data_IF_262312039870
#
_entry.id   IF_262312039870
#
_cell.length_a   1.000
_cell.length_b   1.000
_cell.length_c   1.000
_cell.angle_alpha   90.00
_cell.angle_beta   90.00
_cell.angle_gamma   90.00
#
_symmetry.space_group_name_H-M   'P 1'
#
loop_
_entity.id
_entity.type
_entity.pdbx_description
1 polymer ?
#
# COMPACT_ATOMS: atom_id res chain seq x y z
N UNK A 1 48.86 9.52 33.86
CA UNK A 1 47.51 10.00 33.58
C UNK A 1 46.67 9.23 33.12
N UNK A 2 45.70 8.07 33.14
CA UNK A 2 45.03 7.08 32.97
C UNK A 2 43.97 8.48 31.90
N UNK A 3 44.16 8.29 30.98
CA UNK A 3 42.54 8.64 30.00
C UNK A 3 41.48 7.91 29.84
N UNK A 4 40.63 8.25 30.22
CA UNK A 4 39.56 7.22 30.84
C UNK A 4 38.98 7.33 29.47
N UNK A 5 38.69 6.55 28.39
CA UNK A 5 37.62 6.87 27.36
C UNK A 5 36.46 6.72 27.78
N UNK A 6 35.66 7.75 27.45
CA UNK A 6 33.97 7.34 27.86
C UNK A 6 33.11 6.78 26.75
N UNK A 7 32.67 5.75 26.99
CA UNK A 7 32.15 4.86 25.56
C UNK A 7 31.38 5.50 25.42
N UNK A 8 31.13 5.89 23.80
CA UNK A 8 29.90 6.29 23.30
C UNK A 8 28.55 5.54 23.29
N UNK A 9 27.39 6.43 23.40
CA UNK A 9 26.01 5.62 23.21
C UNK A 9 25.89 4.96 22.19
N UNK A 10 25.41 4.00 22.20
CA UNK A 10 24.63 3.64 20.77
C UNK A 10 23.28 3.70 20.75
N UNK A 11 22.29 3.63 19.38
CA UNK A 11 20.99 3.83 19.53
C UNK A 11 20.94 2.57 18.51
N UNK A 12 20.14 1.47 19.01
CA UNK A 12 19.19 0.61 17.86
C UNK A 12 18.43 1.46 16.75
N UNK A 13 18.61 0.96 15.62
CA UNK A 13 18.02 1.39 14.33
C UNK A 13 16.35 1.09 14.40
N UNK A 14 15.81 2.04 15.05
CA UNK A 14 13.89 1.43 15.35
C UNK A 14 12.93 0.93 13.97
N UNK A 15 13.63 0.42 13.40
CA UNK A 15 13.25 -0.57 12.18
C UNK A 15 13.30 -1.66 11.28
N UNK A 16 12.15 -2.50 11.24
CA UNK A 16 12.46 -3.50 10.37
C UNK A 16 13.01 -3.65 8.97
N UNK A 17 14.07 -4.69 8.81
CA UNK A 17 15.12 -4.21 8.04
C UNK A 17 16.56 -3.55 8.24
N UNK A 18 16.76 -2.70 8.96
CA UNK A 18 17.65 -1.99 9.32
C UNK A 18 17.77 -2.40 10.90
N UNK A 19 18.78 -3.56 11.09
CA UNK A 19 19.62 -4.11 11.99
C UNK A 19 20.71 -3.64 12.52
N UNK A 20 20.80 -2.55 12.38
CA UNK A 20 22.31 -1.97 12.99
C UNK A 20 21.97 -0.81 13.95
N UNK A 21 23.09 -0.80 14.72
CA UNK A 21 23.37 0.17 15.87
C UNK A 21 24.43 1.11 15.58
N UNK A 22 23.93 2.85 15.77
CA UNK A 22 24.45 3.55 15.32
C UNK A 22 25.05 4.67 16.44
N UNK A 23 26.15 5.52 16.46
CA UNK A 23 26.38 6.37 17.80
C UNK A 23 25.92 7.35 17.42
N UNK A 24 25.48 8.12 18.61
CA UNK A 24 24.70 9.54 19.16
C UNK A 24 25.31 10.11 17.67
N UNK A 25 24.75 10.94 17.31
CA UNK A 25 24.81 12.94 16.15
C UNK A 25 25.21 11.64 14.68
N UNK A 26 25.06 10.32 14.74
CA UNK A 26 25.51 9.93 13.09
C UNK A 26 23.65 9.21 12.75
N UNK A 27 22.55 9.37 13.70
CA UNK A 27 21.06 9.22 12.80
C UNK A 27 20.97 9.96 11.77
N UNK A 28 20.41 9.58 10.50
CA UNK A 28 20.17 10.31 9.40
C UNK A 28 18.58 10.67 9.57
N UNK A 29 18.48 11.66 8.94
CA UNK A 29 16.99 11.95 9.37
C UNK A 29 16.36 11.98 10.70
N UNK A 30 16.93 11.93 11.90
CA UNK A 30 16.28 12.25 13.27
C UNK A 30 16.57 10.63 13.88
N UNK A 31 16.40 9.47 13.01
CA UNK A 31 15.94 7.71 13.73
C UNK A 31 16.85 7.01 13.41
N UNK A 32 16.79 7.40 11.69
CA UNK A 32 17.84 6.18 10.84
C UNK A 32 19.22 5.80 10.88
N UNK A 33 19.69 4.61 10.98
CA UNK A 33 21.50 4.30 11.06
C UNK A 33 22.09 4.25 9.71
N UNK A 34 21.31 4.74 8.58
CA UNK A 34 21.82 5.30 7.36
C UNK A 34 20.73 5.58 6.52
N UNK A 35 21.58 6.37 5.19
CA UNK A 35 20.64 6.60 4.49
C UNK A 35 19.72 5.95 3.57
N UNK A 36 20.18 4.76 3.38
CA UNK A 36 19.99 3.48 3.00
C UNK A 36 18.32 3.09 3.82
N UNK A 37 18.87 3.23 5.25
CA UNK A 37 17.23 2.75 5.53
C UNK A 37 16.39 3.50 5.76
N UNK A 38 16.39 5.18 5.72
CA UNK A 38 15.68 6.07 5.43
C UNK A 38 15.35 5.94 4.55
N UNK A 39 15.95 5.81 3.10
CA UNK A 39 15.41 5.47 1.52
C UNK A 39 14.44 4.01 1.87
N UNK A 40 14.69 2.68 2.33
CA UNK A 40 13.98 1.94 2.82
C UNK A 40 12.60 1.57 3.18
N UNK A 41 12.36 2.78 4.01
CA UNK A 41 11.49 2.88 5.11
C UNK A 41 10.68 3.76 4.28
N UNK A 42 11.36 4.80 3.95
CA UNK A 42 10.48 6.11 3.12
C UNK A 42 9.53 5.47 2.02
N UNK A 43 10.42 4.54 1.16
CA UNK A 43 9.97 4.08 0.12
C UNK A 43 8.83 2.33 0.64
N UNK A 44 9.40 1.74 1.36
CA UNK A 44 8.07 0.86 2.03
C UNK A 44 6.40 1.86 2.20
N UNK A 45 6.30 2.55 3.11
CA UNK A 45 5.52 3.60 3.39
C UNK A 45 4.35 3.84 2.28
N UNK A 46 5.32 4.11 1.10
CA UNK A 46 4.60 4.61 0.18
C UNK A 46 3.82 3.60 -0.62
N UNK A 47 4.37 2.73 -0.88
CA UNK A 47 4.54 1.12 -1.40
C UNK A 47 2.91 0.66 -0.66
N UNK A 48 3.04 0.95 0.71
CA UNK A 48 1.85 -0.03 1.85
C UNK A 48 0.40 1.38 1.82
N UNK A 49 1.02 2.42 1.44
CA UNK A 49 0.11 3.48 1.23
C UNK A 49 -0.79 3.16 -0.34
N UNK A 50 -0.20 2.78 -1.20
CA UNK A 50 -0.63 2.26 -2.47
C UNK A 50 -1.10 0.99 -2.70
N UNK A 51 -0.87 0.00 -2.16
CA UNK A 51 -1.60 -1.23 -1.63
C UNK A 51 -2.59 -1.47 -0.58
N UNK A 52 -2.82 -0.06 -0.34
CA UNK A 52 -4.37 0.48 0.73
C UNK A 52 -4.82 1.07 0.42
N UNK A 53 -4.42 1.89 -1.14
CA UNK A 53 -5.86 2.54 -2.33
C UNK A 53 -6.16 1.30 -2.53
N UNK A 54 -7.19 1.09 -3.22
CA UNK A 54 -8.81 0.02 -3.38
C UNK A 54 -8.80 -0.11 -4.76
N UNK A 55 -8.57 1.72 -5.18
CA UNK A 55 -7.94 2.15 -6.84
C UNK A 55 -6.90 1.55 -7.13
N UNK A 56 -6.00 0.75 -7.04
CA UNK A 56 -4.83 0.17 -7.65
C UNK A 56 -4.76 -1.59 -6.97
N UNK A 57 -4.61 -2.34 -8.22
CA UNK A 57 -4.15 -3.62 -7.83
C UNK A 57 -2.83 -3.50 -7.23
N UNK A 58 -2.81 -3.73 -5.92
CA UNK A 58 -1.69 -3.96 -5.01
C UNK A 58 -0.08 -4.74 -6.01
N UNK A 59 -0.77 -5.63 -6.37
CA UNK A 59 0.34 -6.56 -7.56
C UNK A 59 1.26 -6.10 -8.88
N UNK A 60 0.10 -5.79 -9.25
CA UNK A 60 0.25 -5.02 -11.04
C UNK A 60 0.84 -3.57 -11.33
N UNK A 61 -0.48 -3.02 -10.23
CA UNK A 61 -0.33 -1.59 -10.35
C UNK A 61 -1.25 -0.47 -11.35
N UNK A 62 -2.08 -1.74 -12.34
CA UNK A 62 -2.82 -1.30 -12.80
C UNK A 62 -4.55 -0.43 -11.77
N UNK A 63 -4.45 0.34 -12.24
CA UNK A 63 -5.83 1.15 -11.73
C UNK A 63 -7.11 0.18 -12.02
N UNK A 64 -7.75 -0.23 -11.25
CA UNK A 64 -9.21 -0.96 -11.20
C UNK A 64 -10.46 -0.71 -10.61
N UNK A 65 -10.20 0.77 -10.28
CA UNK A 65 -11.06 2.07 -10.16
C UNK A 65 -10.63 3.16 -10.07
N UNK A 66 -11.93 4.03 -10.78
CA UNK A 66 -11.45 5.77 -10.92
C UNK A 66 -12.64 6.28 -10.32
N UNK A 67 -12.43 7.46 -10.19
CA UNK A 67 -13.33 8.24 -8.96
C UNK A 67 -13.41 9.40 -10.27
N UNK A 68 -14.90 9.30 -10.63
CA UNK A 68 -15.70 10.55 -10.96
C UNK A 68 -16.06 11.65 -10.22
N UNK A 69 -15.23 12.49 -9.76
CA UNK A 69 -15.11 14.27 -8.88
C UNK A 69 -16.89 14.47 -9.12
N UNK A 70 -17.28 15.00 -8.53
CA UNK A 70 -18.55 15.98 -8.46
C UNK A 70 -17.55 17.22 -8.67
N UNK A 71 -18.24 18.08 -9.86
CA UNK A 71 -17.86 19.59 -9.32
C UNK A 71 -18.43 20.94 -8.01
N UNK A 72 -18.85 19.95 -7.44
CA UNK A 72 -19.51 20.39 -5.73
C UNK A 72 -19.82 19.35 -5.43
N UNK A 73 -19.06 19.34 -4.21
CA UNK A 73 -19.54 18.54 -2.54
C UNK A 73 -20.56 19.07 -2.09
N UNK A 74 -21.63 17.50 -2.46
CA UNK A 74 -23.22 17.39 -2.33
C UNK A 74 -23.12 17.38 -0.83
N UNK A 75 -23.36 17.95 -0.01
CA UNK A 75 -23.51 17.81 1.43
C UNK A 75 -25.08 17.28 1.79
N UNK A 76 -25.24 15.66 2.08
CA UNK A 76 -26.53 14.80 2.05
C UNK A 76 -26.75 15.23 3.24
N UNK A 77 -28.30 15.67 3.29
CA UNK A 77 -28.62 15.76 4.75
C UNK A 77 -28.41 14.70 5.66
N UNK A 78 -28.74 14.88 7.10
CA UNK A 78 -28.62 14.25 8.00
C UNK A 78 -29.25 12.61 7.14
N UNK A 79 -28.39 11.60 7.11
CA UNK A 79 -29.15 10.59 6.85
C UNK A 79 -29.80 9.15 8.25
N UNK A 80 -30.87 9.03 7.55
CA UNK A 80 -32.12 8.09 8.97
C UNK A 80 -31.44 7.38 9.35
N UNK A 81 -30.06 6.48 9.27
CA UNK A 81 -30.21 5.39 10.13
C UNK A 81 -29.60 5.38 11.17
N UNK A 82 -28.93 6.25 11.63
CA UNK A 82 -28.34 6.52 13.42
C UNK A 82 -28.49 8.10 14.06
N UNK A 83 -29.58 7.56 15.53
CA UNK A 83 -29.98 8.93 16.25
C UNK A 83 -29.01 9.31 17.10
N UNK A 84 -27.73 9.46 16.28
CA UNK A 84 -26.33 10.28 16.50
C UNK A 84 -26.53 11.34 15.60
N UNK A 85 -27.15 11.22 14.08
CA UNK A 85 -26.87 11.97 13.41
C UNK A 85 -27.06 13.22 13.03
N UNK A 86 -27.69 14.13 13.67
CA UNK A 86 -28.44 14.91 13.64
C UNK A 86 -27.19 16.42 13.25
N UNK A 87 -26.16 15.96 13.47
CA UNK A 87 -24.78 17.01 13.09
C UNK A 87 -24.12 16.06 12.45
N UNK A 88 -24.03 14.88 12.01
CA UNK A 88 -23.11 14.43 10.80
C UNK A 88 -24.22 14.52 9.41
N UNK A 89 -22.72 16.07 8.88
CA UNK A 89 -23.28 15.69 7.19
C UNK A 89 -22.58 15.09 6.47
N UNK A 90 -22.85 14.09 5.63
CA UNK A 90 -22.21 13.38 4.57
C UNK A 90 -21.76 14.12 3.31
N UNK A 91 -20.93 13.99 2.76
CA UNK A 91 -20.38 14.57 1.87
C UNK A 91 -20.37 13.51 0.35
N UNK A 92 -20.81 13.96 -0.30
CA UNK A 92 -20.71 13.12 -1.92
C UNK A 92 -19.20 13.90 -2.05
N UNK A 93 -18.25 13.24 -2.82
CA UNK A 93 -16.43 13.49 -3.21
C UNK A 93 -17.05 12.66 -5.06
N UNK A 94 -17.41 11.52 -4.69
CA UNK A 94 -17.26 11.60 -6.39
C UNK A 94 -18.21 10.07 -6.61
N UNK A 95 -18.03 9.54 -7.63
CA UNK A 95 -18.86 8.35 -7.55
C UNK A 95 -17.46 7.29 -8.23
N UNK A 96 -17.72 6.34 -7.95
CA UNK A 96 -16.71 4.97 -8.04
C UNK A 96 -17.14 4.21 -9.47
N UNK A 97 -16.14 3.88 -9.95
CA UNK A 97 -16.51 3.56 -11.20
C UNK A 97 -15.38 2.36 -11.45
N UNK A 98 -15.82 1.53 -11.93
CA UNK A 98 -14.52 0.39 -12.53
C UNK A 98 -14.01 0.34 -13.93
N UNK A 99 -12.83 0.39 -13.79
CA UNK A 99 -12.18 0.39 -15.14
C UNK A 99 -11.64 -0.53 -15.92
N UNK A 100 -11.44 -0.28 -17.45
CA UNK A 100 -11.42 -1.82 -18.00
C UNK A 100 -9.96 -2.80 -17.36
N UNK A 101 -10.10 -2.88 -16.26
CA UNK A 101 -8.80 -3.56 -15.50
C UNK A 101 -9.61 -4.22 -14.07
N UNK A 102 -11.04 -4.15 -14.23
CA UNK A 102 -11.41 -4.32 -12.74
C UNK A 102 -12.73 -5.05 -13.12
N UNK A 103 -13.11 -6.40 -12.75
CA UNK A 103 -14.42 -6.90 -12.41
C UNK A 103 -14.79 -7.18 -11.20
N UNK A 104 -16.53 -7.58 -11.18
CA UNK A 104 -16.86 -8.19 -9.73
C UNK A 104 -16.64 -8.96 -10.13
N UNK A 105 -15.96 -10.10 -8.64
CA UNK A 105 -15.95 -11.23 -8.55
C UNK A 105 -16.79 -11.55 -7.23
N UNK A 106 -17.12 -12.58 -7.59
CA UNK A 106 -17.57 -13.19 -6.14
C UNK A 106 -17.01 -14.44 -5.70
N UNK A 107 -16.96 -14.06 -4.33
CA UNK A 107 -16.18 -15.32 -3.28
C UNK A 107 -16.92 -16.05 -2.14
N UNK A 108 -17.37 -17.40 -2.80
CA UNK A 108 -17.84 -17.49 -1.53
C UNK A 108 -16.65 -18.38 -0.17
N UNK A 109 -16.95 -17.58 0.98
CA UNK A 109 -16.49 -17.68 2.02
C UNK A 109 -16.64 -18.75 2.23
N UNK A 110 -15.91 -20.48 2.18
CA UNK A 110 -16.07 -21.75 2.42
C UNK A 110 -15.10 -21.02 3.80
N UNK A 111 -15.99 -20.95 4.60
CA UNK A 111 -15.24 -21.38 5.59
C UNK A 111 -15.27 -22.51 6.64
N UNK A 112 -14.47 -23.24 5.83
CA UNK A 112 -13.94 -24.30 6.34
C UNK A 112 -13.60 -24.61 7.73
N UNK A 113 -14.26 -24.07 8.84
CA UNK A 113 -14.11 -24.27 10.14
C UNK A 113 -13.70 -25.92 10.27
N UNK A 114 -12.61 -26.35 9.65
CA UNK A 114 -12.26 -27.35 10.60
C UNK A 114 -11.69 -27.16 12.33
N UNK A 115 -12.80 -27.28 13.12
CA UNK A 115 -13.01 -27.49 14.46
C UNK A 115 -13.85 -28.60 14.81
N UNK A 116 -12.58 -29.37 15.52
CA UNK A 116 -13.24 -31.01 16.13
C UNK A 116 -14.32 -29.94 16.82
N UNK A 117 -14.58 -29.16 17.83
CA UNK A 117 -14.91 -28.14 19.01
C UNK A 117 -16.14 -27.37 18.89
N UNK A 118 -16.96 -27.75 17.01
CA UNK A 118 -17.82 -26.88 16.70
C UNK A 118 -18.96 -27.94 17.34
N UNK A 119 -19.79 -27.69 18.09
CA UNK A 119 -21.09 -28.35 18.52
C UNK A 119 -22.08 -27.93 17.97
N UNK A 120 -22.61 -28.85 16.87
CA UNK A 120 -24.26 -28.67 17.10
C UNK A 120 -24.73 -27.50 16.11
N UNK A 121 -23.72 -26.97 15.70
CA UNK A 121 -23.89 -25.08 14.46
C UNK A 121 -24.37 -25.82 13.66
N UNK A 122 -25.78 -25.56 12.98
CA UNK A 122 -26.17 -25.54 11.49
C UNK A 122 -24.69 -25.23 10.37
N UNK A 123 -24.61 -25.41 9.82
CA UNK A 123 -23.69 -25.06 8.64
C UNK A 123 -24.26 -23.81 7.93
N UNK A 124 -23.99 -22.59 8.83
CA UNK A 124 -23.90 -21.08 7.93
C UNK A 124 -23.79 -20.93 6.76
N UNK A 125 -25.06 -20.78 6.20
CA UNK A 125 -24.80 -20.50 4.30
C UNK A 125 -23.83 -19.71 4.20
N UNK A 126 -23.23 -20.24 3.29
CA UNK A 126 -21.70 -19.61 3.09
C UNK A 126 -22.11 -18.29 2.32
N UNK A 127 -20.95 -16.89 3.13
CA UNK A 127 -21.28 -15.82 2.63
C UNK A 127 -20.44 -15.59 1.65
N UNK A 128 -21.05 -15.34 0.45
CA UNK A 128 -20.40 -14.65 -0.95
C UNK A 128 -20.06 -13.33 -0.43
N UNK A 129 -18.76 -12.88 -0.55
CA UNK A 129 -18.68 -11.74 -0.58
C UNK A 129 -17.71 -11.07 -2.13
N UNK A 130 -18.87 -10.21 -2.43
CA UNK A 130 -17.87 -9.54 -3.67
C UNK A 130 -16.99 -8.59 -3.60
N UNK A 131 -16.38 -8.18 -4.64
CA UNK A 131 -14.83 -8.32 -4.40
C UNK A 131 -14.19 -7.63 -5.74
N UNK A 132 -13.28 -6.52 -5.76
CA UNK A 132 -12.76 -6.50 -7.51
C UNK A 132 -11.83 -7.35 -7.54
N UNK A 133 -11.67 -7.66 -8.79
CA UNK A 133 -10.96 -8.54 -9.29
C UNK A 133 -9.86 -7.70 -10.53
N UNK A 134 -8.90 -7.66 -10.16
CA UNK A 134 -7.72 -7.46 -11.29
C UNK A 134 -7.65 -8.15 -12.59
N UNK A 135 -7.26 -7.59 -13.52
CA UNK A 135 -6.62 -8.01 -14.95
C UNK A 135 -5.69 -9.18 -14.96
N UNK A 136 -4.79 -8.76 -13.70
CA UNK A 136 -4.02 -9.79 -13.05
C UNK A 136 -4.38 -10.59 -12.59
N UNK A 137 -5.93 -10.82 -11.81
CA UNK A 137 -6.38 -12.03 -11.34
C UNK A 137 -6.21 -11.94 -9.93
N UNK A 138 -5.56 -11.05 -9.54
CA UNK A 138 -5.64 -10.42 -8.03
C UNK A 138 -6.77 -9.38 -7.46
N UNK A 139 -7.05 -9.85 -6.84
CA UNK A 139 -8.42 -9.53 -5.60
C UNK A 139 -7.78 -8.22 -4.61
N UNK A 140 -9.08 -7.77 -4.59
CA UNK A 140 -8.86 -6.31 -3.69
C UNK A 140 -9.16 -7.40 -2.05
N UNK A 141 -9.65 -8.46 -2.09
CA UNK A 141 -9.39 -8.90 -0.77
C UNK A 141 -8.54 -9.44 -0.66
N UNK A 142 -7.18 -8.70 0.26
CA UNK A 142 -5.62 -9.03 0.72
C UNK A 142 -5.99 -10.15 1.48
N UNK A 143 -6.34 -11.43 0.93
CA UNK A 143 -6.25 -12.21 1.05
C UNK A 143 -5.17 -13.23 0.15
N UNK A 144 -3.54 -13.35 0.13
CA UNK A 144 -2.64 -13.12 -0.74
C UNK A 144 -2.99 -14.87 -1.49
N UNK A 145 -3.92 -15.34 -1.35
CA UNK A 145 -3.99 -16.92 -2.11
C UNK A 145 -4.46 -16.45 -3.28
N UNK A 146 -5.05 -15.65 -4.22
CA UNK A 146 -4.89 -15.52 -5.81
C UNK A 146 -4.16 -15.04 -6.35
N UNK A 147 -2.89 -15.00 -6.32
CA UNK A 147 -1.85 -14.56 -7.17
C UNK A 147 -1.80 -15.30 -8.71
N UNK A 148 -2.72 -14.78 -9.46
CA UNK A 148 -2.38 -15.25 -10.67
C UNK A 148 -0.91 -14.81 -11.56
N UNK A 149 -0.73 -15.44 -11.79
CA UNK A 149 0.60 -15.36 -12.89
C UNK A 149 0.87 -13.44 -13.58
N UNK A 150 1.74 -13.19 -13.39
CA UNK A 150 2.85 -12.43 -14.41
C UNK A 150 2.18 -10.75 -14.20
N UNK A 151 3.52 -10.26 -13.14
CA UNK A 151 3.67 -9.23 -13.37
C UNK A 151 4.30 -8.64 -15.23
N UNK A 152 3.62 -8.60 -16.25
CA UNK A 152 3.84 -8.64 -17.26
C UNK A 152 4.93 -7.79 -18.22
N UNK A 153 5.60 -6.84 -17.53
CA UNK A 153 7.21 -6.90 -17.45
C UNK A 153 7.39 -5.82 -16.00
N UNK A 154 8.22 -5.83 -15.85
CA UNK A 154 9.41 -5.08 -14.15
C UNK A 154 9.09 -3.43 -14.67
N UNK A 155 9.69 -3.47 -16.39
CA UNK A 155 9.62 -1.92 -16.45
C UNK A 155 8.24 -1.32 -16.88
N UNK A 156 7.14 -2.23 -16.79
CA UNK A 156 5.78 -1.88 -16.63
C UNK A 156 5.22 -1.63 -15.89
N UNK A 157 5.54 -2.17 -14.85
CA UNK A 157 5.03 -2.10 -13.02
C UNK A 157 5.66 -0.83 -12.87
N UNK A 158 7.30 -0.98 -12.70
CA UNK A 158 7.94 0.42 -12.64
C UNK A 158 7.03 1.67 -13.25
N UNK A 159 6.83 1.51 -14.36
CA UNK A 159 5.80 2.70 -14.94
C UNK A 159 4.67 3.40 -14.63
N UNK A 160 3.72 2.17 -14.03
CA UNK A 160 2.30 2.23 -13.78
C UNK A 160 2.64 2.69 -12.12
N UNK A 161 3.68 2.25 -11.41
CA UNK A 161 4.00 2.53 -10.04
C UNK A 161 4.63 4.50 -10.05
N UNK A 162 4.63 4.85 -11.13
CA UNK A 162 5.62 5.80 -11.24
C UNK A 162 4.20 7.14 -11.11
N UNK A 163 3.24 6.65 -12.78
CA UNK A 163 2.33 7.21 -13.01
C UNK A 163 1.09 7.00 -11.38
N UNK A 164 1.12 6.45 -10.67
CA UNK A 164 0.15 5.86 -9.18
C UNK A 164 0.83 7.17 -8.22
N UNK A 165 2.13 7.30 -8.14
CA UNK A 165 2.75 8.14 -7.18
C UNK A 165 2.51 9.62 -7.51
N UNK A 166 2.81 9.84 -8.78
CA UNK A 166 2.62 11.66 -9.70
C UNK A 166 1.15 11.54 -9.62
N UNK A 167 0.26 10.69 -9.65
CA UNK A 167 -1.47 10.97 -9.43
C UNK A 167 -1.91 11.64 -7.96
N UNK A 168 -1.30 10.28 -6.92
CA UNK A 168 -1.48 10.69 -5.47
C UNK A 168 -0.92 11.75 -5.09
N UNK A 169 0.04 12.45 -5.99
CA UNK A 169 0.98 13.38 -5.45
C UNK A 169 -0.32 14.75 -6.01
N UNK A 170 -0.55 14.70 -7.39
CA UNK A 170 -1.63 15.41 -7.09
C UNK A 170 -3.00 15.61 -6.67
N UNK A 171 -3.09 14.34 -5.91
CA UNK A 171 -4.25 14.79 -5.04
C UNK A 171 -4.27 15.11 -3.75
N UNK A 172 -2.17 15.47 -3.42
CA UNK A 172 -2.24 16.03 -2.04
C UNK A 172 -1.63 14.82 -0.95
N UNK A 173 -1.91 13.38 -1.54
CA UNK A 173 -1.25 12.31 -0.51
C UNK A 173 -0.11 12.15 -0.03
N UNK A 174 0.97 12.87 -1.07
CA UNK A 174 2.34 12.97 -0.62
C UNK A 174 3.38 14.13 -1.79
N UNK A 175 4.30 14.79 -1.47
CA UNK A 175 4.76 16.00 -2.07
C UNK A 175 5.85 15.42 -2.76
N UNK A 176 6.37 13.76 -3.00
CA UNK A 176 7.59 13.11 -3.20
C UNK A 176 7.50 13.36 -4.67
N UNK A 177 8.40 13.62 -5.36
CA UNK A 177 8.65 13.51 -6.97
C UNK A 177 9.89 11.71 -7.16
N UNK A 178 9.46 11.43 -8.19
CA UNK A 178 10.26 9.89 -8.54
C UNK A 178 10.71 10.12 -9.35
N UNK A 179 12.19 9.98 -9.68
CA UNK A 179 13.13 9.62 -10.98
C UNK A 179 12.44 7.98 -11.84
N UNK A 180 11.61 8.01 -12.91
CA UNK A 180 11.04 6.84 -12.96
C UNK A 180 12.33 6.19 -13.68
N UNK A 181 13.32 6.94 -14.33
CA UNK A 181 14.45 5.70 -14.67
C UNK A 181 15.67 5.26 -13.63
N UNK A 182 15.23 5.84 -12.58
CA UNK A 182 16.08 5.53 -11.48
C UNK A 182 15.41 3.92 -11.23
N UNK A 183 13.92 4.04 -10.87
CA UNK A 183 13.06 3.41 -10.31
C UNK A 183 13.14 2.14 -11.49
N UNK A 184 13.51 2.28 -12.47
CA UNK A 184 13.51 1.04 -13.47
C UNK A 184 14.77 0.43 -13.42
N UNK A 185 15.75 0.92 -12.85
CA UNK A 185 17.08 0.38 -12.74
C UNK A 185 17.37 0.45 -11.58
N UNK A 186 16.81 0.38 -10.67
CA UNK A 186 17.03 -0.01 -9.72
C UNK A 186 16.25 -1.36 -9.25
N UNK A 187 14.81 -1.50 -9.59
CA UNK A 187 14.07 -2.58 -9.45
C UNK A 187 14.70 -4.66 -10.49
N UNK A 188 15.27 -3.05 -12.12
CA UNK A 188 15.88 -4.42 -12.37
C UNK A 188 14.78 -5.37 -13.47
N UNK A 189 15.67 -6.40 -14.24
CA UNK A 189 14.61 -7.40 -14.75
C UNK A 189 13.66 -8.45 -14.25
N UNK A 190 13.85 -8.78 -12.87
CA UNK A 190 13.56 -9.51 -12.02
C UNK A 190 11.80 -9.20 -11.35
N UNK A 191 10.85 -8.87 -11.37
CA UNK A 191 9.65 -8.34 -10.58
C UNK A 191 9.82 -8.92 -9.36
N UNK A 192 9.68 -10.56 -8.90
CA UNK A 192 9.85 -11.48 -7.71
C UNK A 192 10.60 -11.11 -6.64
N UNK A 193 12.27 -11.31 -7.45
CA UNK A 193 13.50 -10.73 -6.57
C UNK A 193 13.12 -9.38 -5.64
N UNK A 194 12.66 -8.13 -6.71
CA UNK A 194 12.80 -6.51 -6.28
C UNK A 194 12.24 -6.16 -5.30
N UNK A 195 13.47 -5.65 -4.23
CA UNK A 195 12.83 -5.02 -3.15
C UNK A 195 12.22 -3.69 -3.65
N UNK A 196 11.21 -3.70 -4.06
CA UNK A 196 10.22 -1.88 -4.74
C UNK A 196 10.66 -1.27 -3.33
N UNK A 197 10.50 -1.35 -2.08
CA UNK A 197 10.27 -0.22 -1.14
C UNK A 197 11.66 0.19 -1.46
N UNK A 198 12.97 -0.30 -1.37
CA UNK A 198 14.51 0.00 -2.07
C UNK A 198 14.11 1.01 -2.68
N UNK A 199 13.78 0.39 -3.87
CA UNK A 199 14.18 0.96 -5.08
C UNK A 199 13.03 2.59 -5.23
N UNK A 200 12.10 2.22 -4.89
CA UNK A 200 11.49 3.51 -4.82
C UNK A 200 12.15 4.26 -3.76
N UNK A 201 12.31 4.13 -2.58
CA UNK A 201 13.13 4.93 -1.84
C UNK A 201 14.25 5.85 -2.56
N UNK A 202 15.15 5.06 -3.18
CA UNK A 202 16.33 5.45 -3.91
C UNK A 202 15.89 6.19 -4.83
N UNK A 203 14.84 6.46 -5.92
CA UNK A 203 14.21 7.04 -6.86
C UNK A 203 13.84 8.41 -6.31
N UNK A 204 13.26 8.61 -5.31
CA UNK A 204 12.68 9.63 -4.71
C UNK A 204 14.08 10.78 -4.15
N UNK A 205 14.92 10.28 -3.99
CA UNK A 205 16.42 10.62 -3.96
C UNK A 205 17.08 11.81 -5.29
N UNK A 206 16.66 11.12 -6.22
CA UNK A 206 17.52 11.15 -7.52
C UNK A 206 16.87 12.53 -8.09
#
# INVERSE_FOLDING_TARGET
MSVTTTQRERYDCDRDGCGQTFPEGRAVEGSYCSQQCANLVTGRNLIEHIQRDHRFCHNCFRQVKEIERVEKTLIVGPVDHDAIADTLTDCIIGYEHLTEHGELGERQDGHIVTDEEAGDRAPSGGVVVSGTVCSCGTTDHRDDYLRREGITSTPAAARRLCDILALLGREGQHDKTIDATQLVEDVGDDPEAADWGRAVGFALQS
#
